data_IF_005270412692
#
_entry.id   IF_005270412692
#
_cell.length_a   1.000
_cell.length_b   1.000
_cell.length_c   1.000
_cell.angle_alpha   90.00
_cell.angle_beta   90.00
_cell.angle_gamma   90.00
#
_symmetry.space_group_name_H-M   'P 1'
#
loop_
_entity.id
_entity.type
_entity.pdbx_description
1 polymer ?
#
# COMPACT_ATOMS: atom_id res chain seq x y z
N UNK A 1 15.23 24.45 -56.79
CA UNK A 1 14.70 23.26 -56.27
C UNK A 1 15.00 23.15 -54.88
N UNK A 2 15.79 23.87 -53.61
CA UNK A 2 16.40 23.50 -52.79
C UNK A 2 15.71 24.28 -52.01
N UNK A 3 14.81 25.58 -51.79
CA UNK A 3 14.65 26.66 -50.92
C UNK A 3 12.73 25.64 -50.12
N UNK A 4 12.35 25.17 -50.80
CA UNK A 4 11.19 24.79 -50.24
C UNK A 4 11.31 23.53 -49.30
N UNK A 5 11.94 22.82 -49.75
CA UNK A 5 12.34 21.41 -48.49
C UNK A 5 12.97 21.93 -46.88
N UNK A 6 13.66 23.50 -47.30
CA UNK A 6 13.77 23.65 -45.70
C UNK A 6 12.98 24.49 -44.58
N UNK A 7 11.69 24.73 -45.36
CA UNK A 7 10.46 25.39 -44.64
C UNK A 7 9.81 23.80 -43.80
N UNK A 8 9.56 23.02 -44.85
CA UNK A 8 9.21 21.68 -43.61
C UNK A 8 9.76 20.86 -42.60
N UNK A 9 11.56 21.69 -42.62
CA UNK A 9 12.06 20.76 -41.30
C UNK A 9 12.02 21.95 -40.22
N UNK A 10 11.77 23.45 -40.43
CA UNK A 10 11.30 24.16 -39.84
C UNK A 10 10.22 24.14 -38.89
N UNK A 11 9.20 23.66 -39.72
CA UNK A 11 7.35 23.42 -39.30
C UNK A 11 7.22 22.25 -38.12
N UNK A 12 8.18 21.34 -38.97
CA UNK A 12 8.54 20.13 -37.74
C UNK A 12 9.19 20.27 -36.19
N UNK A 13 9.91 21.75 -36.00
CA UNK A 13 10.41 21.41 -34.66
C UNK A 13 9.22 22.57 -34.37
N UNK A 14 8.69 23.20 -34.83
CA UNK A 14 7.13 23.56 -33.86
C UNK A 14 5.96 23.08 -33.57
N UNK A 15 6.07 21.95 -33.95
CA UNK A 15 5.41 21.20 -33.00
C UNK A 15 5.83 20.31 -31.55
N UNK A 16 6.40 21.07 -30.93
CA UNK A 16 6.65 20.65 -29.67
C UNK A 16 5.43 20.75 -28.75
N UNK A 17 4.22 20.00 -28.66
CA UNK A 17 3.20 20.56 -27.95
C UNK A 17 3.80 20.60 -26.71
N UNK A 18 3.80 21.62 -25.72
CA UNK A 18 4.23 21.78 -24.38
C UNK A 18 3.77 20.52 -23.80
N UNK A 19 4.33 19.79 -23.24
CA UNK A 19 3.81 18.68 -22.33
C UNK A 19 3.05 19.30 -20.90
N UNK A 20 2.22 19.50 -21.44
CA UNK A 20 1.19 20.42 -21.03
C UNK A 20 1.43 19.86 -19.48
N UNK A 21 1.85 20.10 -18.85
CA UNK A 21 2.11 20.55 -17.21
C UNK A 21 0.55 19.41 -16.36
N UNK A 22 -0.03 18.03 -16.76
CA UNK A 22 -1.20 17.22 -16.47
C UNK A 22 -0.28 17.06 -15.02
N UNK A 23 -0.69 18.05 -14.22
CA UNK A 23 -0.85 17.71 -12.78
C UNK A 23 -1.28 16.27 -12.38
N UNK A 24 -0.47 15.38 -12.31
CA UNK A 24 -0.78 13.81 -11.99
C UNK A 24 -2.07 13.83 -11.24
N UNK A 25 -3.54 13.03 -11.04
CA UNK A 25 -4.46 13.11 -10.59
C UNK A 25 -3.96 12.33 -9.43
N UNK A 26 -3.10 11.57 -9.03
CA UNK A 26 -2.32 11.06 -8.04
C UNK A 26 -1.43 11.48 -7.26
N UNK A 27 -1.16 11.37 -5.76
CA UNK A 27 0.27 11.78 -5.34
C UNK A 27 0.82 10.52 -4.56
N UNK A 28 1.65 10.21 -4.00
CA UNK A 28 2.04 8.64 -3.76
C UNK A 28 3.04 9.05 -2.54
N UNK A 29 3.22 8.54 -1.61
CA UNK A 29 4.04 8.36 0.13
C UNK A 29 4.43 6.75 0.05
N UNK A 30 5.50 7.31 0.09
CA UNK A 30 6.17 6.10 0.82
C UNK A 30 6.34 5.95 2.01
N UNK A 31 6.55 3.80 2.89
CA UNK A 31 6.35 3.88 4.02
C UNK A 31 7.26 2.98 3.95
N UNK A 32 7.78 2.68 5.10
CA UNK A 32 8.71 1.71 5.66
C UNK A 32 8.12 1.05 6.77
N UNK A 33 7.81 -0.49 6.84
CA UNK A 33 7.64 -1.02 8.05
C UNK A 33 8.73 -1.83 8.10
N UNK A 34 9.40 -1.80 9.36
CA UNK A 34 10.36 -2.59 9.75
C UNK A 34 9.71 -3.59 10.94
N UNK A 35 10.05 -5.04 11.13
CA UNK A 35 9.52 -5.82 11.73
C UNK A 35 11.05 -6.50 12.35
N UNK A 36 11.38 -6.62 13.50
CA UNK A 36 12.64 -7.00 14.10
C UNK A 36 12.05 -8.09 15.36
N UNK A 37 12.69 -9.31 15.01
CA UNK A 37 12.59 -9.87 16.28
C UNK A 37 13.41 -9.79 17.12
N UNK A 38 13.51 -10.01 18.44
CA UNK A 38 14.33 -10.08 19.91
C UNK A 38 14.54 -11.32 20.19
N UNK A 39 14.23 -12.64 19.87
CA UNK A 39 14.23 -13.37 20.16
C UNK A 39 12.99 -14.26 20.98
N UNK A 40 11.95 -13.47 20.42
CA UNK A 40 10.28 -13.82 21.18
C UNK A 40 9.32 -14.14 20.32
N UNK A 41 9.92 -15.47 18.83
CA UNK A 41 9.11 -16.05 18.25
C UNK A 41 7.86 -15.39 17.72
N UNK A 42 7.70 -14.23 17.84
CA UNK A 42 7.25 -13.01 17.02
C UNK A 42 8.21 -11.80 16.99
N UNK A 43 7.98 -11.38 15.49
CA UNK A 43 8.85 -10.17 15.72
C UNK A 43 7.44 -8.49 15.67
N UNK A 44 8.38 -7.51 16.05
CA UNK A 44 7.87 -6.60 16.59
C UNK A 44 8.26 -5.38 15.55
N UNK A 45 6.57 -5.03 15.53
CA UNK A 45 6.47 -3.69 13.73
C UNK A 45 6.59 -2.61 14.46
N UNK A 46 6.96 -1.80 13.48
CA UNK A 46 7.20 -0.35 13.50
C UNK A 46 6.82 -0.01 11.83
N UNK A 47 6.15 1.24 12.40
CA UNK A 47 5.80 2.17 10.98
C UNK A 47 7.01 3.45 11.03
N UNK A 48 7.27 3.30 9.87
CA UNK A 48 8.23 4.85 9.27
C UNK A 48 7.53 5.84 8.20
N UNK A 49 7.32 6.92 8.48
CA UNK A 49 6.72 7.81 7.45
C UNK A 49 7.44 9.23 7.48
N UNK A 50 7.99 9.39 6.42
CA UNK A 50 8.79 10.61 5.36
C UNK A 50 7.97 11.59 6.41
N UNK A 51 9.07 12.63 7.29
CA UNK A 51 8.59 13.61 8.02
C UNK A 51 8.30 13.80 8.98
N UNK A 52 7.18 12.23 9.80
CA UNK A 52 6.72 11.77 10.77
C UNK A 52 6.94 10.96 12.21
N UNK A 53 7.09 11.08 13.17
CA UNK A 53 7.63 10.25 14.39
C UNK A 53 7.40 8.30 13.80
N UNK A 54 8.43 7.73 14.20
CA UNK A 54 7.99 6.54 14.45
C UNK A 54 6.44 5.63 15.19
N UNK A 55 6.24 5.27 14.71
CA UNK A 55 5.15 4.19 15.08
C UNK A 55 5.10 3.11 15.55
N UNK A 56 5.14 2.63 16.85
CA UNK A 56 5.41 1.53 17.32
C UNK A 56 4.14 0.76 17.38
N UNK A 57 4.57 -0.26 16.82
CA UNK A 57 3.03 -1.15 16.69
C UNK A 57 2.18 -1.14 16.04
N UNK A 58 1.79 -0.65 15.08
CA UNK A 58 0.98 0.62 14.17
C UNK A 58 -0.82 -0.30 13.99
N UNK A 59 -0.42 -0.22 14.97
CA UNK A 59 -2.25 -0.97 15.56
C UNK A 59 -1.98 -2.77 14.44
N UNK A 60 -1.42 -3.13 15.05
CA UNK A 60 -0.90 -4.75 14.46
C UNK A 60 -1.96 -5.68 15.49
N UNK A 61 -2.47 -6.78 15.11
CA UNK A 61 -3.45 -7.63 15.51
C UNK A 61 -3.08 -9.05 14.75
N UNK A 62 -4.17 -10.38 15.66
CA UNK A 62 -3.83 -11.25 15.13
C UNK A 62 -5.13 -11.98 15.06
N UNK A 63 -5.62 -12.52 13.40
CA UNK A 63 -6.78 -13.40 13.63
C UNK A 63 -6.27 -14.97 13.01
N UNK A 64 -7.48 -15.97 13.19
CA UNK A 64 -7.08 -16.84 12.47
C UNK A 64 -7.92 -16.70 10.92
N UNK A 65 -7.09 -17.45 9.86
CA UNK A 65 -7.86 -17.64 8.58
C UNK A 65 -8.35 -18.67 8.57
N UNK A 66 -9.85 -19.26 7.65
CA UNK A 66 -10.44 -20.18 7.51
C UNK A 66 -9.31 -22.01 7.46
N UNK A 67 -7.90 -21.77 7.34
CA UNK A 67 -7.80 -22.57 7.59
C UNK A 67 -6.87 -23.13 9.02
N UNK A 68 -7.52 -22.54 10.14
CA UNK A 68 -6.87 -22.04 11.41
C UNK A 68 -5.44 -21.67 11.50
N UNK A 69 -4.88 -20.98 10.43
CA UNK A 69 -3.49 -20.54 10.33
C UNK A 69 -3.81 -19.52 11.20
N UNK A 70 -2.62 -18.61 12.07
CA UNK A 70 -2.38 -17.32 12.10
C UNK A 70 -2.08 -16.28 11.56
N UNK A 71 -2.98 -15.29 11.17
CA UNK A 71 -2.27 -14.13 10.56
C UNK A 71 -2.37 -12.95 11.20
N UNK A 72 -0.72 -12.39 11.15
CA UNK A 72 -0.65 -10.92 11.99
C UNK A 72 -0.93 -9.94 11.00
N UNK A 73 -2.13 -8.94 11.16
CA UNK A 73 -1.76 -7.92 10.29
C UNK A 73 -1.30 -6.44 10.85
N UNK A 74 -0.59 -5.49 10.26
CA UNK A 74 -0.39 -4.64 10.53
C UNK A 74 -0.53 -2.96 9.44
N UNK A 75 -1.00 -2.18 10.25
CA UNK A 75 -1.26 -1.29 9.68
C UNK A 75 -0.83 -0.62 9.10
N UNK A 76 -1.11 0.31 7.52
CA UNK A 76 -0.28 0.93 7.00
C UNK A 76 -0.94 2.54 6.85
N UNK A 77 -1.06 3.12 7.33
CA UNK A 77 -1.73 4.53 7.65
C UNK A 77 -1.93 4.64 6.29
N UNK A 78 -2.48 4.34 5.54
CA UNK A 78 -2.61 4.95 4.24
C UNK A 78 -4.54 4.76 4.26
N UNK A 79 -5.03 5.30 4.92
CA UNK A 79 -7.06 5.46 5.06
C UNK A 79 -7.59 5.85 4.10
N UNK A 80 -6.75 7.19 3.35
CA UNK A 80 -7.39 7.67 1.94
C UNK A 80 -6.87 7.17 0.76
N UNK A 81 -6.16 5.64 0.58
CA UNK A 81 -5.47 5.34 -0.31
C UNK A 81 -6.44 4.41 -0.61
N UNK A 82 -6.65 4.18 -2.35
CA UNK A 82 -7.03 3.19 -3.17
C UNK A 82 -6.16 2.22 -3.21
N UNK A 83 -4.98 2.57 -3.57
CA UNK A 83 -3.62 1.87 -3.41
C UNK A 83 -2.88 1.45 -2.97
N UNK A 84 -2.36 0.31 -3.12
CA UNK A 84 -1.29 0.22 -2.08
C UNK A 84 -0.11 -0.97 -2.89
N UNK A 85 0.76 -0.94 -2.76
CA UNK A 85 2.03 -1.68 -3.11
C UNK A 85 3.44 -1.80 -2.61
N UNK A 86 3.47 -3.17 -2.43
CA UNK A 86 4.82 -3.60 -1.42
C UNK A 86 5.48 -3.39 -2.63
N UNK A 87 6.89 -2.65 -2.75
CA UNK A 87 7.81 -2.36 -3.78
C UNK A 87 8.91 -2.67 -3.91
N UNK A 88 9.40 -3.01 -2.47
CA UNK A 88 10.36 -4.24 -2.17
C UNK A 88 10.34 -4.56 -0.56
N UNK A 89 11.20 -5.71 -0.77
CA UNK A 89 11.51 -5.98 0.75
C UNK A 89 12.30 -6.30 1.49
N UNK A 90 13.71 -6.47 2.51
CA UNK A 90 14.92 -6.49 3.03
C UNK A 90 14.97 -7.17 4.05
N UNK A 91 15.48 -7.88 3.69
CA UNK A 91 16.30 -8.56 3.17
C UNK A 91 15.62 -9.42 1.63
N UNK A 92 16.05 -8.46 0.10
CA UNK A 92 15.18 -9.11 -1.23
C UNK A 92 15.12 -10.31 -0.91
N UNK A 93 16.34 -11.13 -0.73
CA UNK A 93 16.60 -12.79 -1.22
C UNK A 93 16.01 -13.75 0.33
N UNK A 94 15.12 -12.88 1.14
CA UNK A 94 14.29 -13.65 2.16
C UNK A 94 13.29 -14.29 1.27
N UNK A 95 13.61 -15.88 1.52
CA UNK A 95 12.58 -16.86 1.10
C UNK A 95 11.60 -17.56 1.94
N UNK A 96 11.23 -16.93 3.25
CA UNK A 96 10.91 -16.88 4.62
C UNK A 96 9.32 -16.50 4.33
N UNK A 97 9.42 -14.81 3.95
CA UNK A 97 8.73 -14.17 3.75
C UNK A 97 8.54 -14.06 2.24
N UNK A 98 7.50 -14.66 1.80
CA UNK A 98 6.59 -15.08 -0.13
C UNK A 98 5.66 -14.07 -0.39
N UNK A 99 5.75 -13.19 -1.02
CA UNK A 99 4.67 -12.14 -1.80
C UNK A 99 3.48 -13.52 -1.76
N UNK A 100 1.90 -12.99 -1.41
CA UNK A 100 0.93 -13.76 -1.48
C UNK A 100 0.83 -14.78 -1.12
N UNK A 101 2.19 -15.33 -0.57
CA UNK A 101 1.98 -16.77 0.31
C UNK A 101 2.00 -16.72 1.55
N UNK A 102 3.11 -15.88 2.40
CA UNK A 102 3.13 -15.79 3.75
C UNK A 102 3.15 -14.18 4.04
N UNK A 103 3.28 -13.53 3.15
CA UNK A 103 2.31 -12.05 3.30
C UNK A 103 1.72 -11.47 1.98
N UNK A 104 1.14 -10.45 2.38
CA UNK A 104 0.30 -9.75 0.93
C UNK A 104 -0.50 -8.54 1.83
N UNK A 105 -1.04 -7.84 0.94
CA UNK A 105 -1.48 -6.39 1.29
C UNK A 105 -2.84 -6.83 1.36
N UNK A 106 -3.77 -6.16 2.29
CA UNK A 106 -5.14 -6.18 2.11
C UNK A 106 -5.93 -5.25 2.64
N UNK A 107 -6.73 -4.85 1.75
CA UNK A 107 -7.38 -3.50 1.99
C UNK A 107 -8.79 -3.58 2.74
N UNK A 108 -9.04 -3.08 3.84
CA UNK A 108 -9.85 -3.71 5.16
C UNK A 108 -10.66 -2.03 5.07
N UNK A 109 -11.75 -1.90 6.13
CA UNK A 109 -12.79 -0.69 5.89
C UNK A 109 -11.86 0.59 6.23
N UNK A 110 -10.89 0.69 7.36
CA UNK A 110 -10.00 1.45 7.83
C UNK A 110 -8.85 2.39 7.13
N UNK A 111 -8.32 0.90 6.62
CA UNK A 111 -6.83 1.20 5.96
C UNK A 111 -6.23 -0.23 5.02
N UNK A 112 -5.34 0.17 4.47
CA UNK A 112 -4.55 -1.18 4.03
C UNK A 112 -3.69 -1.47 4.93
N UNK A 113 -3.72 -2.85 4.93
CA UNK A 113 -3.11 -3.86 5.76
C UNK A 113 -2.19 -4.56 4.96
N UNK A 114 -0.77 -4.63 5.45
CA UNK A 114 -0.05 -5.97 5.67
C UNK A 114 0.11 -6.97 6.57
N UNK A 115 -0.46 -8.21 5.92
CA UNK A 115 -0.54 -9.24 6.54
C UNK A 115 0.36 -10.39 6.40
N UNK A 116 1.27 -11.36 7.39
CA UNK A 116 2.38 -11.95 7.78
C UNK A 116 1.69 -13.49 8.39
N UNK A 117 1.88 -14.06 7.57
CA UNK A 117 1.94 -15.48 8.38
C UNK A 117 2.69 -16.82 8.16
N UNK A 118 2.80 -17.76 9.26
CA UNK A 118 3.78 -18.82 9.89
C UNK A 118 5.03 -17.91 9.98
N UNK A 119 6.80 -18.70 9.33
CA UNK A 119 7.78 -18.61 9.90
C UNK A 119 7.84 -16.41 9.41
N UNK A 120 7.15 -16.31 8.52
CA UNK A 120 7.57 -14.63 8.33
C UNK A 120 6.63 -14.16 9.70
N UNK A 121 6.25 -14.54 10.40
CA UNK A 121 5.89 -13.71 11.50
C UNK A 121 6.63 -13.05 12.47
N UNK A 122 7.24 -14.17 12.52
CA UNK A 122 8.81 -14.14 13.36
C UNK A 122 10.24 -13.61 12.94
N UNK A 123 10.39 -13.81 11.38
CA UNK A 123 11.53 -13.05 10.60
C UNK A 123 11.63 -11.40 10.81
N UNK A 124 13.10 -11.26 10.97
CA UNK A 124 13.24 -10.12 10.76
C UNK A 124 13.45 -9.45 9.66
N UNK A 125 12.43 -8.75 9.10
CA UNK A 125 11.95 -7.99 7.86
C UNK A 125 11.85 -6.62 7.88
N UNK A 126 11.91 -5.91 6.21
CA UNK A 126 11.33 -4.74 6.63
C UNK A 126 10.78 -4.78 5.21
N UNK A 127 9.62 -3.82 4.88
CA UNK A 127 8.66 -3.92 3.79
C UNK A 127 8.73 -2.32 3.26
N UNK A 128 9.32 -2.04 2.35
CA UNK A 128 9.46 -0.68 1.85
C UNK A 128 7.55 -0.69 0.85
N UNK A 129 7.05 0.11 0.72
CA UNK A 129 5.40 0.00 0.45
C UNK A 129 5.26 1.61 -0.10
N UNK A 130 4.48 2.00 -1.02
CA UNK A 130 3.89 2.80 -1.21
C UNK A 130 2.47 3.13 -1.78
N UNK A 131 1.80 3.58 -0.55
CA UNK A 131 0.53 4.33 -1.02
C UNK A 131 0.21 5.32 -1.78
N UNK A 132 -1.11 5.22 -2.80
CA UNK A 132 -1.16 6.07 -3.80
C UNK A 132 -2.44 6.67 -3.56
N UNK A 133 -2.34 8.10 -3.36
CA UNK A 133 -3.67 9.00 -3.04
C UNK A 133 -4.28 10.02 -3.92
N UNK A 134 -5.44 9.98 -4.60
CA UNK A 134 -6.51 10.40 -5.37
C UNK A 134 -5.75 12.23 -4.68
N UNK A 135 -5.25 13.19 -5.68
CA UNK A 135 -5.17 14.67 -4.87
C UNK A 135 -6.52 15.29 -4.94
N UNK A 136 -7.93 14.37 -5.29
CA UNK A 136 -9.12 15.41 -5.09
C UNK A 136 -9.77 13.58 -4.30
N UNK A 137 -9.71 14.33 -2.83
CA UNK A 137 -10.16 13.49 -1.63
C UNK A 137 -11.62 13.22 -2.27
N UNK A 138 -12.43 13.86 -2.96
CA UNK A 138 -13.83 13.53 -3.17
C UNK A 138 -13.92 12.06 -4.45
N UNK A 139 -12.69 12.38 -5.07
CA UNK A 139 -12.52 11.14 -6.37
C UNK A 139 -12.62 9.46 -4.93
N UNK A 140 -11.86 9.56 -4.04
CA UNK A 140 -11.40 8.32 -3.30
C UNK A 140 -13.45 8.20 -2.82
N UNK A 141 -14.01 8.67 -1.79
CA UNK A 141 -14.89 9.03 -1.28
C UNK A 141 -16.16 8.48 -2.12
N UNK A 142 -16.12 9.19 -3.87
CA UNK A 142 -16.80 8.51 -4.18
C UNK A 142 -17.06 7.47 -4.81
N UNK A 143 -15.75 6.75 -4.93
CA UNK A 143 -15.26 5.44 -5.71
C UNK A 143 -15.28 4.53 -4.79
N UNK A 144 -15.12 4.78 -3.24
CA UNK A 144 -14.94 3.60 -2.22
C UNK A 144 -15.91 3.62 -1.46
N UNK A 145 -17.08 4.11 -1.80
CA UNK A 145 -18.55 4.24 -0.88
C UNK A 145 -18.89 2.96 -0.04
N UNK A 146 -18.34 1.67 -0.47
CA UNK A 146 -18.70 0.35 -0.04
C UNK A 146 -17.36 0.53 1.38
N UNK A 147 -16.72 0.55 1.56
CA UNK A 147 -15.81 1.00 2.70
C UNK A 147 -16.35 1.78 4.08
N UNK A 148 -17.82 2.30 3.81
CA UNK A 148 -17.97 3.32 4.44
C UNK A 148 -19.71 2.48 5.07
N UNK A 149 -19.85 1.67 4.47
CA UNK A 149 -21.06 0.92 4.96
C UNK A 149 -20.89 0.20 5.67
N UNK A 150 -21.77 -0.35 6.74
CA UNK A 150 -22.09 -0.32 8.30
C UNK A 150 -22.30 -2.46 7.80
N UNK A 151 -21.60 -3.37 8.37
CA UNK A 151 -21.90 -4.31 7.85
C UNK A 151 -23.16 -4.96 9.04
N UNK A 152 -24.54 -4.88 8.23
CA UNK A 152 -25.86 -5.25 9.24
C UNK A 152 -25.76 -6.54 9.82
N UNK A 153 -24.73 -7.09 9.47
CA UNK A 153 -25.09 -8.60 9.94
C UNK A 153 -24.89 -9.65 11.66
N UNK A 154 -24.86 -8.34 12.50
CA UNK A 154 -25.31 -8.13 14.04
C UNK A 154 -26.29 -8.47 14.80
N UNK A 155 -27.31 -8.20 13.59
CA UNK A 155 -28.59 -8.54 14.30
C UNK A 155 -29.68 -9.59 14.08
N UNK A 156 -28.84 -10.54 13.32
CA UNK A 156 -29.28 -11.83 12.78
C UNK A 156 -28.86 -13.11 13.92
N UNK A 157 -27.80 -12.94 14.55
CA UNK A 157 -27.34 -13.67 15.36
C UNK A 157 -27.82 -14.01 16.99
N UNK A 158 -28.55 -13.18 16.72
CA UNK A 158 -29.36 -13.05 18.56
C UNK A 158 -30.55 -12.95 18.77
N UNK A 159 -31.27 -13.66 17.50
CA UNK A 159 -33.04 -14.29 17.69
C UNK A 159 -32.33 -15.85 17.98
N UNK A 160 -31.74 -16.73 19.12
CA UNK A 160 -31.84 -17.95 18.94
C UNK A 160 -32.83 -17.97 20.50
#
# INVERSE_FOLDING_TARGET
MFKLFLLFFIFKLINLEPILNRKSTYYWSQRSLECINHGLNISRCSLFEEGRITELNPGCFDELNSQNKTLVYCRLKCEESDEATVLRKEPSNNHICASYHTYNLERRRRDWYIWRSGECINTTIKFVLRCGFPRDPRVFYAQNKHLFEYDDFTTIRNIG
#
